data_IF_752574241341
#
_entry.id   IF_752574241341
#
_cell.length_a   1.000
_cell.length_b   1.000
_cell.length_c   1.000
_cell.angle_alpha   90.00
_cell.angle_beta   90.00
_cell.angle_gamma   90.00
#
_symmetry.space_group_name_H-M   'P 1'
#
loop_
_entity.id
_entity.type
_entity.pdbx_description
1 polymer ?
#
# COMPACT_ATOMS: atom_id res chain seq x y z
N UNK A 1 21.79 44.01 -22.99
CA UNK A 1 22.52 42.67 -22.98
C UNK A 1 23.78 42.51 -22.27
N UNK A 2 23.28 41.76 -21.32
CA UNK A 2 24.39 41.42 -20.33
C UNK A 2 24.36 40.03 -20.90
N UNK A 3 25.09 39.55 -21.52
CA UNK A 3 25.20 38.51 -22.24
C UNK A 3 26.67 37.69 -21.03
N UNK A 4 26.49 37.60 -20.14
CA UNK A 4 27.58 36.52 -18.94
C UNK A 4 27.44 35.35 -19.51
N UNK A 5 28.59 34.42 -19.82
CA UNK A 5 29.06 33.27 -19.98
C UNK A 5 28.22 32.39 -18.66
N UNK A 6 27.56 31.62 -19.60
CA UNK A 6 26.95 30.71 -18.32
C UNK A 6 27.74 29.89 -18.34
N UNK A 7 28.05 29.32 -17.34
CA UNK A 7 29.27 28.03 -17.31
C UNK A 7 28.43 26.72 -17.10
N UNK A 8 28.81 26.11 -18.44
CA UNK A 8 28.09 24.97 -19.16
C UNK A 8 28.30 23.42 -17.90
N UNK A 9 29.96 23.82 -17.83
CA UNK A 9 30.50 22.74 -17.51
C UNK A 9 30.08 22.34 -15.68
N UNK A 10 29.91 23.43 -14.85
CA UNK A 10 29.38 23.62 -14.08
C UNK A 10 28.00 23.24 -13.80
N UNK A 11 27.08 23.28 -14.75
CA UNK A 11 25.82 23.44 -14.55
C UNK A 11 25.65 21.30 -15.20
N UNK A 12 26.67 20.82 -16.03
CA UNK A 12 26.54 19.47 -16.41
C UNK A 12 26.57 18.69 -15.09
N UNK A 13 27.79 18.80 -13.83
CA UNK A 13 28.22 18.34 -13.02
C UNK A 13 26.99 18.34 -12.14
N UNK A 14 26.23 19.68 -11.54
CA UNK A 14 25.54 19.90 -10.83
C UNK A 14 24.53 18.59 -11.48
N UNK A 15 23.92 18.66 -12.69
CA UNK A 15 22.72 17.73 -13.29
C UNK A 15 23.04 16.24 -12.84
N UNK A 16 24.22 16.00 -13.54
CA UNK A 16 24.49 14.58 -12.76
C UNK A 16 24.85 14.08 -11.62
N UNK A 17 25.37 14.94 -10.55
CA UNK A 17 24.70 14.63 -9.78
C UNK A 17 23.60 14.60 -8.88
N UNK A 18 22.80 15.14 -9.58
CA UNK A 18 21.35 15.27 -9.06
C UNK A 18 20.49 13.68 -9.45
N UNK A 19 20.93 14.01 -10.81
CA UNK A 19 20.29 12.35 -11.46
C UNK A 19 20.76 11.13 -10.55
N UNK A 20 22.07 11.28 -9.80
CA UNK A 20 22.49 10.42 -9.40
C UNK A 20 22.23 10.27 -8.04
N UNK A 21 21.79 11.71 -7.51
CA UNK A 21 20.82 11.36 -5.96
C UNK A 21 19.43 10.71 -6.14
N UNK A 22 18.65 11.04 -7.97
CA UNK A 22 17.44 11.04 -7.58
C UNK A 22 17.51 9.11 -7.73
N UNK A 23 18.56 8.82 -8.38
CA UNK A 23 18.62 7.35 -8.84
C UNK A 23 18.69 6.68 -7.32
N UNK A 24 19.60 6.70 -6.24
CA UNK A 24 19.71 7.01 -4.90
C UNK A 24 18.65 6.80 -4.33
N UNK A 25 17.66 7.76 -4.24
CA UNK A 25 16.07 7.93 -3.47
C UNK A 25 15.33 6.65 -4.20
N UNK A 26 15.61 6.77 -5.29
CA UNK A 26 14.72 5.52 -5.98
C UNK A 26 14.91 3.95 -5.72
N UNK A 27 16.03 3.69 -5.50
CA UNK A 27 16.64 2.48 -5.27
C UNK A 27 15.84 2.41 -3.66
N UNK A 28 16.41 3.18 -3.00
CA UNK A 28 16.17 3.07 -1.45
C UNK A 28 14.62 2.80 -1.10
N UNK A 29 13.86 3.74 -1.96
CA UNK A 29 12.52 3.78 -2.04
C UNK A 29 12.14 2.07 -2.24
N UNK A 30 12.45 1.50 -3.56
CA UNK A 30 12.31 0.60 -3.79
C UNK A 30 12.74 -0.77 -3.01
N UNK A 31 13.83 -0.64 -2.48
CA UNK A 31 14.11 -1.76 -1.53
C UNK A 31 13.41 -1.23 -0.13
N UNK A 32 12.87 -0.27 0.07
CA UNK A 32 11.74 -0.44 1.34
C UNK A 32 10.44 -0.63 0.83
N UNK A 33 10.32 -0.46 -0.04
CA UNK A 33 8.88 -0.93 -0.57
C UNK A 33 8.67 -2.48 -1.05
N UNK A 34 10.23 -2.89 -1.17
CA UNK A 34 10.23 -4.59 -0.94
C UNK A 34 10.20 -5.18 0.23
N UNK A 35 10.34 -4.40 1.33
CA UNK A 35 10.89 -4.96 2.85
C UNK A 35 9.56 -4.64 3.27
N UNK A 36 8.76 -4.27 2.87
CA UNK A 36 7.54 -3.56 3.81
C UNK A 36 6.73 -5.03 3.07
N UNK A 37 6.42 -5.25 1.82
CA UNK A 37 5.78 -6.45 1.04
C UNK A 37 5.88 -7.57 1.82
N UNK A 38 7.31 -7.82 2.12
CA UNK A 38 8.21 -8.96 2.86
C UNK A 38 7.42 -9.21 4.46
N UNK A 39 7.06 -7.81 4.95
CA UNK A 39 6.47 -7.88 6.38
C UNK A 39 5.41 -8.05 6.20
N UNK A 40 4.58 -7.83 5.32
CA UNK A 40 3.29 -7.71 5.12
C UNK A 40 2.43 -9.08 4.78
N UNK A 41 3.21 -9.87 4.05
CA UNK A 41 2.94 -11.04 3.71
C UNK A 41 3.48 -12.40 5.01
N UNK A 42 3.96 -11.47 5.57
CA UNK A 42 4.45 -12.80 6.61
C UNK A 42 3.27 -12.46 7.75
N UNK A 43 2.96 -11.29 8.06
CA UNK A 43 2.05 -11.00 9.05
C UNK A 43 0.64 -11.79 8.49
N UNK A 44 0.12 -11.66 7.13
CA UNK A 44 -1.02 -12.43 6.68
C UNK A 44 -0.45 -13.59 6.46
N UNK A 45 0.57 -14.39 6.50
CA UNK A 45 0.56 -15.48 7.02
C UNK A 45 0.51 -15.99 8.29
N UNK A 46 0.91 -14.98 9.45
CA UNK A 46 0.70 -15.74 10.56
C UNK A 46 -0.78 -15.66 10.87
N UNK A 47 -1.34 -14.28 10.75
CA UNK A 47 -2.74 -14.15 10.96
C UNK A 47 -3.80 -15.22 10.53
N UNK A 48 -3.19 -15.98 9.10
CA UNK A 48 -4.00 -16.90 8.48
C UNK A 48 -3.42 -18.44 9.06
N UNK A 49 -2.15 -18.59 9.71
CA UNK A 49 -1.73 -20.26 10.28
C UNK A 49 -2.18 -20.13 11.36
N UNK A 50 -3.13 -19.39 12.16
CA UNK A 50 -4.20 -20.28 13.52
C UNK A 50 -5.39 -20.00 13.19
N UNK A 51 -6.24 -21.06 13.53
CA UNK A 51 -7.73 -20.72 13.34
C UNK A 51 -8.48 -19.54 14.43
N UNK A 52 -8.95 -19.51 13.93
CA UNK A 52 -10.14 -18.06 14.46
C UNK A 52 -10.43 -19.02 15.68
N UNK A 53 -10.23 -18.57 17.03
CA UNK A 53 -11.17 -19.20 18.32
C UNK A 53 -12.55 -18.51 18.48
N UNK A 54 -12.92 -17.35 18.15
CA UNK A 54 -13.88 -16.35 18.41
C UNK A 54 -14.65 -16.14 16.97
N UNK A 55 -16.22 -15.75 16.73
CA UNK A 55 -16.54 -15.30 15.79
C UNK A 55 -15.92 -13.69 15.43
N UNK A 56 -15.74 -13.20 16.07
CA UNK A 56 -15.44 -11.90 16.29
C UNK A 56 -13.87 -12.01 15.80
N UNK A 57 -12.82 -12.64 16.03
CA UNK A 57 -11.72 -12.93 15.37
C UNK A 57 -11.69 -13.24 13.63
N UNK A 58 -12.92 -14.29 13.78
CA UNK A 58 -13.06 -14.97 11.94
C UNK A 58 -13.69 -13.71 11.45
N UNK A 59 -13.98 -12.31 11.92
CA UNK A 59 -15.06 -11.68 11.12
C UNK A 59 -13.57 -10.52 10.92
N UNK A 60 -13.00 -10.24 11.80
CA UNK A 60 -12.10 -9.28 11.33
C UNK A 60 -10.41 -10.15 10.80
N UNK A 61 -10.50 -11.27 10.47
CA UNK A 61 -9.43 -11.73 9.25
C UNK A 61 -10.41 -11.49 8.10
N UNK A 62 -11.99 -12.32 7.99
CA UNK A 62 -12.53 -12.04 7.16
C UNK A 62 -12.58 -10.62 6.58
N UNK A 63 -12.93 -9.56 7.56
CA UNK A 63 -12.82 -7.66 6.97
C UNK A 63 -11.47 -7.86 6.50
N UNK A 64 -10.28 -7.92 6.83
CA UNK A 64 -9.34 -7.76 6.37
C UNK A 64 -8.90 -8.07 4.82
N UNK A 65 -9.17 -9.48 4.69
CA UNK A 65 -8.95 -9.90 3.21
C UNK A 65 -10.04 -9.44 2.24
N UNK A 66 -11.22 -8.86 2.81
CA UNK A 66 -12.30 -8.48 1.57
C UNK A 66 -12.13 -6.79 1.39
N UNK A 67 -11.21 -6.11 2.59
CA UNK A 67 -10.70 -4.73 1.80
C UNK A 67 -9.07 -5.09 0.98
N UNK A 68 -8.71 -5.74 1.17
CA UNK A 68 -7.60 -6.61 0.06
C UNK A 68 -7.92 -6.67 -1.32
N UNK A 69 -9.16 -7.71 -1.60
CA UNK A 69 -10.16 -7.85 -2.31
C UNK A 69 -10.80 -6.69 -2.77
N UNK A 70 -11.06 -5.68 -2.13
CA UNK A 70 -12.05 -4.55 -2.85
C UNK A 70 -10.91 -3.47 -3.20
N UNK A 71 -9.84 -3.51 -2.85
CA UNK A 71 -8.45 -2.40 -3.08
C UNK A 71 -8.23 -2.58 -4.40
N UNK A 72 -7.83 -4.05 -4.84
CA UNK A 72 -7.81 -4.50 -6.30
C UNK A 72 -8.62 -4.69 -7.35
N UNK A 73 -10.18 -4.15 -6.61
CA UNK A 73 -11.14 -4.44 -7.44
C UNK A 73 -10.83 -2.67 -8.76
N UNK A 74 -11.38 -2.86 -10.05
CA UNK A 74 -11.79 -1.61 -10.90
C UNK A 74 -12.15 -0.55 -10.11
N UNK A 75 -12.66 0.76 -10.71
CA UNK A 75 -12.95 2.18 -10.12
C UNK A 75 -14.55 1.76 -10.09
N UNK A 76 -14.67 1.15 -11.08
CA UNK A 76 -16.39 1.20 -11.77
C UNK A 76 -16.98 0.06 -11.74
N UNK A 77 -16.01 -0.89 -10.46
CA UNK A 77 -17.13 -2.14 -10.16
C UNK A 77 -17.52 -1.50 -8.41
N UNK A 78 -18.64 -0.76 -8.79
CA UNK A 78 -19.07 -0.10 -7.91
C UNK A 78 -20.21 -1.77 -6.73
N UNK A 79 -20.85 -2.63 -7.79
CA UNK A 79 -21.58 -3.78 -7.46
C UNK A 79 -20.79 -4.44 -6.40
N UNK A 80 -19.30 -4.66 -6.85
CA UNK A 80 -18.97 -5.60 -5.25
C UNK A 80 -19.00 -5.04 -4.29
N UNK A 81 -18.15 -3.42 -4.30
CA UNK A 81 -17.76 -2.70 -3.58
C UNK A 81 -18.94 -2.30 -2.62
N UNK A 82 -20.06 -2.31 -3.23
CA UNK A 82 -21.55 -2.42 -2.01
C UNK A 82 -21.85 -4.20 -1.04
N UNK A 83 -21.51 -4.56 -2.12
CA UNK A 83 -22.03 -6.13 -1.04
C UNK A 83 -20.71 -6.37 -0.06
N UNK A 84 -19.38 -5.65 -0.56
CA UNK A 84 -18.21 -5.95 0.74
C UNK A 84 -18.68 -4.95 1.78
N UNK A 85 -19.11 -4.04 1.15
CA UNK A 85 -19.96 -3.26 2.41
C UNK A 85 -21.24 -3.60 3.26
N UNK A 86 -22.31 -3.71 2.74
CA UNK A 86 -22.98 -4.66 3.10
C UNK A 86 -22.89 -6.13 4.36
N UNK A 87 -21.67 -6.77 3.68
CA UNK A 87 -21.37 -7.83 4.77
C UNK A 87 -20.41 -7.24 6.06
N UNK A 88 -19.65 -5.64 5.90
CA UNK A 88 -19.47 -5.09 7.02
C UNK A 88 -20.05 -4.80 7.95
N UNK A 89 -21.30 -4.06 7.20
CA UNK A 89 -21.90 -3.84 8.79
C UNK A 89 -23.17 -4.95 9.04
N UNK A 90 -23.12 -5.92 8.76
CA UNK A 90 -23.48 -7.08 9.12
C UNK A 90 -22.71 -7.79 10.11
N UNK A 91 -21.41 -7.67 9.62
CA UNK A 91 -20.26 -7.93 10.76
C UNK A 91 -20.41 -6.77 12.02
N UNK A 92 -20.34 -5.89 12.01
CA UNK A 92 -20.82 -5.03 12.55
C UNK A 92 -21.56 -4.90 14.39
N UNK A 93 -23.04 -5.52 13.04
CA UNK A 93 -24.33 -5.30 14.10
C UNK A 93 -23.93 -7.04 14.60
N UNK A 94 -23.17 -7.97 14.27
CA UNK A 94 -23.34 -9.55 15.16
C UNK A 94 -22.21 -8.69 16.09
N UNK A 95 -21.08 -7.79 16.01
CA UNK A 95 -20.21 -7.65 17.14
C UNK A 95 -20.75 -7.19 18.31
N UNK A 96 -21.71 -6.85 18.43
CA UNK A 96 -22.14 -5.73 19.14
C UNK A 96 -22.25 -4.53 19.44
N UNK A 97 -21.60 -4.15 18.85
CA UNK A 97 -21.34 -2.40 18.61
C UNK A 97 -22.48 -1.61 17.99
N UNK A 98 -23.26 -1.53 18.75
CA UNK A 98 -24.92 -0.50 18.52
C UNK A 98 -24.58 0.60 19.61
#
# INVERSE_FOLDING_TARGET
MTDVPVDLDKHRGMAAQKATDLRRALAEVENNVRELREREADLENRMMSAPATSWAEAAVKARYLLNLYAAGLPTEDTRHRALVAALFDDFAKLSGDN
#
